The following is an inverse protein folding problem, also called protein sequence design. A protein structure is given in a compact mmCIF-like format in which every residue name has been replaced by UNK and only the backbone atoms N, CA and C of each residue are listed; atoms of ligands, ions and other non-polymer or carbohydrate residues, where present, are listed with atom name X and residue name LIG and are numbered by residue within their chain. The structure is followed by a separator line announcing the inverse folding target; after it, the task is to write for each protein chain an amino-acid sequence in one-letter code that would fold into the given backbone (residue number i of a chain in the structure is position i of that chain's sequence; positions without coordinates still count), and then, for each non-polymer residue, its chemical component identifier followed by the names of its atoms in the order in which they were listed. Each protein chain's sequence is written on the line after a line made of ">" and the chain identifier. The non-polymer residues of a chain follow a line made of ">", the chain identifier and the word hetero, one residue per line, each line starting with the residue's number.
data_IF_635456849822
#
_entry.id   IF_635456849822
#
_cell.length_a   1.000
_cell.length_b   1.000
_cell.length_c   1.000
_cell.angle_alpha   90.00
_cell.angle_beta   90.00
_cell.angle_gamma   90.00
#
_symmetry.space_group_name_H-M   'P 1'
#
loop_
_entity.id
_entity.type
_entity.pdbx_description
1 polymer ?
#
# COMPACT_ATOMS: atom_id res chain seq x y z
N UNK A 1 -8.37 -4.48 -9.66
CA UNK A 1 -9.93 -3.93 -8.74
C UNK A 1 -9.88 -2.46 -7.84
N UNK A 2 -10.54 -1.57 -7.67
CA UNK A 2 -10.06 -0.60 -7.25
C UNK A 2 -10.47 -0.83 -5.71
N UNK A 3 -9.46 -1.24 -4.50
CA UNK A 3 -9.89 -1.35 -3.59
C UNK A 3 -9.87 0.35 -3.08
N UNK A 4 -8.64 1.19 -3.16
CA UNK A 4 -8.42 2.34 -2.97
C UNK A 4 -8.70 3.41 -3.35
N UNK A 5 -9.48 4.68 -3.42
CA UNK A 5 -9.67 5.63 -4.47
C UNK A 5 -8.29 6.36 -4.75
N UNK A 6 -8.56 6.27 -6.60
CA UNK A 6 -7.31 6.43 -7.27
C UNK A 6 -7.23 7.76 -7.09
N UNK A 7 -7.92 8.69 -6.96
CA UNK A 7 -7.41 10.47 -6.69
C UNK A 7 -7.25 10.37 -5.19
N UNK A 8 -7.23 9.95 -4.46
CA UNK A 8 -7.04 10.45 -2.82
C UNK A 8 -5.82 9.83 -2.38
N UNK A 9 -5.24 10.82 -1.39
CA UNK A 9 -3.65 10.73 -0.77
C UNK A 9 -4.26 10.45 0.82
N UNK A 10 -3.81 8.85 0.55
CA UNK A 10 -3.88 8.30 2.10
C UNK A 10 -2.49 9.17 2.85
N UNK A 11 -2.87 8.95 4.39
CA UNK A 11 -1.89 9.14 5.73
C UNK A 11 -1.45 7.80 5.89
N UNK A 12 -0.40 7.77 6.63
CA UNK A 12 -0.23 6.48 6.82
C UNK A 12 -0.68 5.88 8.29
N UNK A 13 -1.37 7.12 8.82
CA UNK A 13 -2.22 6.51 9.95
C UNK A 13 -3.93 6.21 9.50
N UNK A 14 -4.23 6.38 8.54
CA UNK A 14 -5.13 6.33 7.64
C UNK A 14 -5.40 4.44 8.07
N UNK A 15 -7.09 4.24 8.55
CA UNK A 15 -6.95 2.37 8.87
C UNK A 15 -7.32 1.86 7.47
N UNK A 16 -8.00 2.66 6.66
CA UNK A 16 -7.99 1.68 5.03
C UNK A 16 -6.74 1.06 5.15
N UNK A 17 -5.84 2.00 5.53
CA UNK A 17 -4.20 1.32 5.29
C UNK A 17 -3.94 -0.40 5.86
N UNK A 18 -5.02 -0.83 6.74
CA UNK A 18 -4.86 -1.56 7.64
C UNK A 18 -4.97 -3.20 6.86
N UNK A 19 -5.96 -2.82 5.49
CA UNK A 19 -6.23 -4.01 4.84
C UNK A 19 -5.08 -4.30 4.00
N UNK A 20 -3.42 -3.86 3.70
CA UNK A 20 -2.10 -4.14 3.03
C UNK A 20 -1.68 -4.76 4.19
N UNK A 21 -1.05 -4.27 5.22
CA UNK A 21 -0.76 -4.73 6.16
C UNK A 21 -0.83 -3.22 7.83
N UNK A 22 -0.69 -3.90 8.96
CA UNK A 22 -0.43 -2.38 10.09
C UNK A 22 0.24 -1.46 9.75
N UNK A 23 0.20 -0.40 10.58
CA UNK A 23 1.32 0.76 10.15
C UNK A 23 2.41 0.03 10.32
N UNK A 24 2.90 -0.46 12.25
CA UNK A 24 4.31 -0.85 12.53
C UNK A 24 5.25 -1.63 11.23
N UNK A 25 3.91 -3.16 10.47
CA UNK A 25 4.54 -3.79 9.05
C UNK A 25 4.73 -3.00 8.12
N UNK A 26 4.41 -1.68 7.71
CA UNK A 26 4.48 -0.69 6.75
C UNK A 26 5.45 0.20 7.14
N UNK A 27 5.68 0.36 8.36
CA UNK A 27 6.86 0.79 8.31
C UNK A 27 8.44 0.32 8.44
N UNK A 28 8.05 -0.80 8.93
CA UNK A 28 9.25 -2.62 8.81
C UNK A 28 9.03 -2.15 7.09
N UNK A 29 8.20 -2.25 6.15
CA UNK A 29 8.37 -2.36 4.34
C UNK A 29 8.87 -1.43 3.90
N UNK A 30 8.78 -0.16 5.06
CA UNK A 30 9.55 1.49 4.23
C UNK A 30 11.22 1.70 4.74
N UNK A 31 11.52 0.42 5.40
CA UNK A 31 12.52 0.59 6.24
C UNK A 31 13.41 -0.69 4.68
N UNK A 32 13.14 -1.82 4.30
CA UNK A 32 13.55 -2.61 3.73
C UNK A 32 13.26 -2.32 1.98
N UNK A 33 12.68 -0.72 1.84
CA UNK A 33 12.01 -0.69 0.43
C UNK A 33 11.46 -1.55 -0.20
N UNK A 34 10.63 -2.11 0.43
CA UNK A 34 9.67 -3.26 0.04
C UNK A 34 7.90 -2.59 0.02
N UNK A 35 7.02 -2.98 -0.69
CA UNK A 35 5.65 -2.51 -0.39
C UNK A 35 5.10 -1.80 -1.68
N UNK A 36 4.19 -1.15 -1.27
CA UNK A 36 3.34 0.58 -2.21
C UNK A 36 4.58 1.53 -2.24
N UNK A 37 4.64 1.92 -3.09
CA UNK A 37 5.13 3.46 -3.39
C UNK A 37 4.83 4.26 -2.55
N UNK A 38 5.45 4.80 -1.46
CA UNK A 38 4.76 6.24 -0.60
C UNK A 38 5.61 7.45 -1.03
N UNK A 39 4.90 8.49 -0.43
CA UNK A 39 5.52 9.87 -0.71
C UNK A 39 5.99 10.29 0.47
N UNK A 40 7.27 10.69 0.73
CA UNK A 40 7.52 11.49 1.96
C UNK A 40 7.96 13.20 2.19
N UNK A 41 6.87 13.22 3.09
CA UNK A 41 7.06 14.87 3.31
C UNK A 41 7.74 15.02 4.92
N UNK A 42 9.26 15.07 4.84
CA UNK A 42 9.79 15.23 5.77
C UNK A 42 9.32 13.70 6.85
N UNK A 43 9.00 13.93 7.75
CA UNK A 43 8.50 12.97 9.04
C UNK A 43 7.23 12.16 8.27
N UNK A 44 6.52 13.34 7.48
CA UNK A 44 5.15 12.07 7.20
C UNK A 44 5.50 11.45 5.77
N UNK A 45 4.41 10.37 5.82
CA UNK A 45 4.57 9.20 5.10
C UNK A 45 2.92 9.63 4.14
N UNK A 46 2.83 9.21 3.26
CA UNK A 46 1.62 9.55 2.56
C UNK A 46 2.05 8.06 1.17
N UNK A 47 0.15 8.02 1.15
CA UNK A 47 0.59 6.73 0.16
C UNK A 47 -0.86 7.39 -1.28
N UNK A 48 -0.60 7.25 -2.60
CA UNK A 48 -1.12 7.37 -3.62
C UNK A 48 -2.58 6.35 -3.98
N UNK A 49 -3.56 6.33 -4.00
CA UNK A 49 -4.46 5.32 -4.22
C UNK A 49 -4.44 4.70 -5.23
N UNK A 50 -3.89 5.30 -6.45
CA UNK A 50 -3.25 4.72 -7.38
C UNK A 50 -2.00 3.67 -7.37
N UNK A 51 -1.37 4.12 -6.49
CA UNK A 51 0.12 3.20 -6.02
C UNK A 51 -0.20 1.90 -5.45
N UNK A 52 -1.13 2.33 -4.31
CA UNK A 52 -1.72 1.03 -3.62
C UNK A 52 -2.67 -0.08 -4.59
N UNK A 53 -3.58 0.29 -5.37
CA UNK A 53 -4.30 -0.86 -6.10
C UNK A 53 -3.46 -1.32 -7.24
N UNK A 54 -2.75 -0.77 -7.58
CA UNK A 54 -0.93 -1.05 -8.22
C UNK A 54 -0.85 -1.85 -7.59
N UNK A 55 -0.53 -1.97 -6.31
CA UNK A 55 0.48 -2.77 -5.50
C UNK A 55 -0.64 -3.57 -5.30
N UNK A 56 -1.65 -3.84 -5.33
CA UNK A 56 -2.67 -4.64 -4.77
C UNK A 56 -2.76 -5.80 -5.82
N UNK A 57 -2.80 -5.09 -6.87
CA UNK A 57 -3.11 -5.90 -8.29
C UNK A 57 -1.72 -7.12 -8.60
N UNK A 58 -0.47 -6.36 -8.28
CA UNK A 58 0.68 -7.17 -8.07
C UNK A 58 0.75 -8.02 -7.26
N UNK A 59 0.00 -8.10 -6.15
CA UNK A 59 0.25 -8.81 -5.27
C UNK A 59 -1.06 -10.11 -5.25
N UNK A 60 -1.87 -9.90 -6.19
CA UNK A 60 -2.96 -10.70 -6.12
C UNK A 60 -2.75 -11.80 -6.89
N UNK A 61 -2.67 -13.05 -6.08
CA UNK A 61 -2.70 -14.23 -6.34
C UNK A 61 -3.54 -14.89 -6.89
N UNK A 62 -4.27 -15.58 -8.58
CA UNK A 62 -5.33 -16.38 -8.79
C UNK A 62 -5.07 -17.78 -8.11
N UNK A 63 -6.13 -18.44 -7.86
CA UNK A 63 -5.96 -20.25 -7.71
C UNK A 63 -5.81 -20.94 -8.91
N UNK A 64 -5.59 -20.18 -10.06
CA UNK A 64 -5.07 -21.19 -11.31
C UNK A 64 -3.67 -20.83 -11.23
N UNK A 65 -2.86 -20.27 -10.99
CA UNK A 65 -1.22 -20.01 -10.59
C UNK A 65 -0.88 -20.95 -9.80
N UNK A 66 -1.06 -21.63 -8.98
CA UNK A 66 -0.79 -22.65 -8.42
C UNK A 66 -0.66 -24.07 -9.56
N UNK A 67 0.08 -24.14 -10.35
CA UNK A 67 0.71 -25.35 -10.91
C UNK A 67 1.47 -26.44 -9.70
#
# INVERSE_FOLDING_TARGET
>A
MEVFDNKRVYDDSDEELDLIAPKAKRAQWRHRRVGPPFLKFGRRVKYLGSDLNAYVEDNRVLPSDVA
#
